data_IF_302270688773
#
_entry.id   IF_302270688773
#
_cell.length_a   1.000
_cell.length_b   1.000
_cell.length_c   1.000
_cell.angle_alpha   90.00
_cell.angle_beta   90.00
_cell.angle_gamma   90.00
#
_symmetry.space_group_name_H-M   'P 1'
#
loop_
_entity.id
_entity.type
_entity.pdbx_description
1 polymer ?
#
# COMPACT_ATOMS: atom_id res chain seq x y z
N UNK A 1 -2.05 8.94 17.90
CA UNK A 1 -0.85 8.97 16.85
C UNK A 1 -0.39 10.28 17.11
N UNK A 2 -1.33 11.41 17.14
CA UNK A 2 -0.86 12.45 17.14
C UNK A 2 -0.08 13.30 18.76
N UNK A 3 -0.39 12.21 19.65
CA UNK A 3 -0.20 11.98 20.78
C UNK A 3 1.41 12.05 21.07
N UNK A 4 1.71 11.29 20.30
CA UNK A 4 3.21 10.36 20.33
C UNK A 4 4.27 11.63 19.77
N UNK A 5 3.84 11.72 18.03
CA UNK A 5 4.33 12.92 17.33
C UNK A 5 4.50 13.99 18.68
N UNK A 6 3.47 14.44 19.15
CA UNK A 6 3.82 16.15 20.16
C UNK A 6 4.82 15.72 21.35
N UNK A 7 5.32 14.68 21.24
CA UNK A 7 6.33 14.35 22.37
C UNK A 7 6.89 14.10 21.72
N UNK A 8 6.95 13.60 20.97
CA UNK A 8 9.13 12.83 20.00
C UNK A 8 9.61 13.47 18.99
N UNK A 9 8.36 14.30 18.57
CA UNK A 9 8.81 15.19 17.13
C UNK A 9 8.80 13.64 16.16
N UNK A 10 8.69 12.62 16.07
CA UNK A 10 8.84 11.56 15.26
C UNK A 10 7.44 11.38 14.85
N UNK A 11 7.59 11.74 13.40
CA UNK A 11 6.15 11.03 12.30
C UNK A 11 6.49 10.04 11.67
N UNK A 12 4.85 9.24 12.01
CA UNK A 12 4.89 7.74 11.42
C UNK A 12 4.19 7.71 10.13
N UNK A 13 4.16 7.04 9.11
CA UNK A 13 3.59 7.19 8.10
C UNK A 13 3.29 5.47 7.14
N UNK A 14 2.23 5.49 7.13
CA UNK A 14 1.89 3.79 6.25
C UNK A 14 2.00 3.97 4.88
N UNK A 15 2.66 3.74 3.69
CA UNK A 15 2.38 3.45 2.76
C UNK A 15 1.89 2.31 1.95
N UNK A 16 0.70 2.62 1.30
CA UNK A 16 0.28 1.15 0.26
C UNK A 16 0.78 1.25 -1.12
N UNK A 17 1.91 0.15 -1.70
CA UNK A 17 2.22 0.48 -2.84
C UNK A 17 1.04 -0.44 -3.40
N UNK A 18 0.34 0.13 -4.84
CA UNK A 18 0.56 -1.04 -5.86
C UNK A 18 1.28 -1.82 -6.68
N UNK A 19 0.83 -2.67 -7.42
CA UNK A 19 1.76 -3.29 -8.49
C UNK A 19 3.25 -2.30 -8.91
N UNK A 20 4.07 -3.02 -8.17
CA UNK A 20 5.34 -2.66 -8.16
C UNK A 20 6.14 -3.32 -9.30
N UNK A 21 6.80 -3.11 -10.32
CA UNK A 21 7.55 -3.67 -11.42
C UNK A 21 9.36 -4.10 -10.59
N UNK A 22 8.96 -5.63 -9.81
CA UNK A 22 10.22 -5.56 -8.85
C UNK A 22 10.62 -7.32 -8.87
N UNK A 23 11.81 -7.28 -8.51
CA UNK A 23 12.00 -9.31 -8.91
C UNK A 23 10.92 -9.66 -8.17
N UNK A 24 10.23 -9.32 -7.25
CA UNK A 24 9.19 -10.19 -6.35
C UNK A 24 7.47 -10.14 -7.29
N UNK A 25 7.35 -8.96 -7.72
CA UNK A 25 5.99 -9.19 -9.38
C UNK A 25 6.65 -9.84 -10.50
N UNK A 26 7.79 -10.26 -10.44
CA UNK A 26 8.20 -10.83 -12.07
C UNK A 26 8.45 -12.11 -12.01
N UNK A 27 8.19 -12.94 -10.64
CA UNK A 27 8.42 -14.37 -10.46
C UNK A 27 7.02 -14.94 -11.03
N UNK A 28 7.37 -16.30 -11.60
CA UNK A 28 5.88 -16.81 -12.18
C UNK A 28 5.55 -17.74 -11.43
N UNK A 29 6.65 -17.77 -10.57
CA UNK A 29 5.89 -19.08 -8.99
C UNK A 29 6.16 -18.65 -7.77
N UNK A 30 5.38 -18.67 -7.11
CA UNK A 30 5.21 -17.97 -5.26
C UNK A 30 5.10 -19.35 -4.46
N UNK A 31 5.45 -20.29 -4.80
CA UNK A 31 5.33 -20.97 -3.85
C UNK A 31 4.09 -21.15 -2.73
N UNK A 32 2.79 -20.93 -3.10
CA UNK A 32 1.44 -21.03 -2.53
C UNK A 32 1.42 -21.85 -2.03
N UNK A 33 0.50 -21.98 -1.28
CA UNK A 33 -0.20 -23.26 -0.10
C UNK A 33 -0.92 -24.07 -1.31
N UNK A 34 -1.07 -24.35 -2.43
CA UNK A 34 -1.55 -25.23 -3.64
C UNK A 34 -1.39 -24.59 -5.07
N UNK A 35 -1.87 -25.11 -5.73
CA UNK A 35 -1.49 -24.37 -7.75
C UNK A 35 -2.79 -23.36 -7.85
N UNK A 36 -4.26 -24.06 -7.16
CA UNK A 36 -5.27 -22.93 -7.38
C UNK A 36 -5.58 -21.44 -6.92
N UNK A 37 -4.46 -21.46 -5.84
CA UNK A 37 -4.14 -19.82 -5.12
C UNK A 37 -2.81 -19.28 -5.62
N UNK A 38 -2.19 -20.32 -6.11
CA UNK A 38 -0.97 -19.58 -7.29
C UNK A 38 -0.99 -19.06 -8.44
N UNK A 39 -2.38 -19.80 -9.43
CA UNK A 39 -2.67 -19.13 -10.74
C UNK A 39 -3.71 -18.05 -10.49
N UNK A 40 -4.46 -18.13 -8.95
CA UNK A 40 -5.18 -17.23 -8.88
C UNK A 40 -4.24 -15.75 -8.51
N UNK A 41 -3.09 -15.74 -7.36
CA UNK A 41 -2.37 -14.39 -7.14
C UNK A 41 -1.95 -14.31 -8.82
N UNK A 42 -1.16 -15.11 -9.53
CA UNK A 42 -0.64 -14.65 -11.02
C UNK A 42 -1.49 -14.31 -11.73
N UNK A 43 -2.77 -14.24 -11.64
CA UNK A 43 -3.61 -13.67 -12.65
C UNK A 43 -4.14 -12.61 -11.64
N UNK A 44 -4.08 -12.62 -10.92
CA UNK A 44 -4.58 -11.00 -10.37
C UNK A 44 -3.52 -9.85 -10.36
N UNK A 45 -1.88 -10.25 -10.56
CA UNK A 45 -0.91 -9.83 -10.37
C UNK A 45 -0.91 -9.34 -11.98
N UNK A 46 -1.12 -9.96 -12.43
CA UNK A 46 -1.26 -9.65 -14.49
C UNK A 46 -1.94 -8.46 -14.52
N UNK A 47 -3.31 -8.72 -13.91
CA UNK A 47 -4.67 -7.62 -14.12
C UNK A 47 -4.16 -6.27 -13.62
N UNK A 48 -2.73 -6.39 -12.88
CA UNK A 48 -2.52 -4.76 -12.20
C UNK A 48 -1.65 -4.15 -13.39
N UNK A 49 -1.57 -2.70 -13.54
CA UNK A 49 -0.75 -2.15 -14.08
C UNK A 49 0.37 -1.72 -12.81
N UNK A 50 1.26 -2.48 -13.63
CA UNK A 50 2.56 -1.97 -12.68
C UNK A 50 3.12 -0.64 -13.05
N UNK A 51 3.54 0.11 -11.66
CA UNK A 51 4.14 1.31 -11.59
C UNK A 51 6.23 1.04 -11.70
N UNK A 52 6.84 2.10 -11.99
CA UNK A 52 7.90 1.52 -11.60
C UNK A 52 8.44 1.86 -10.04
N UNK A 53 9.54 1.36 -9.70
CA UNK A 53 10.15 2.01 -8.52
C UNK A 53 10.72 3.60 -8.34
N UNK A 54 10.77 4.23 -9.12
CA UNK A 54 11.01 5.64 -9.44
C UNK A 54 9.68 6.09 -9.03
N UNK A 55 8.16 5.83 -9.90
CA UNK A 55 7.48 6.26 -9.63
C UNK A 55 7.22 6.37 -8.13
N UNK A 56 7.20 4.92 -7.95
CA UNK A 56 6.55 4.35 -6.00
C UNK A 56 7.60 5.41 -5.35
N UNK A 57 8.85 5.46 -5.43
CA UNK A 57 9.58 6.79 -4.79
C UNK A 57 9.09 8.04 -4.48
N UNK A 58 8.58 8.52 -5.88
CA UNK A 58 8.31 9.99 -6.00
C UNK A 58 7.06 9.92 -5.18
N UNK A 59 6.18 8.97 -5.17
CA UNK A 59 4.47 9.00 -4.36
C UNK A 59 5.12 8.98 -2.59
N UNK A 60 6.17 8.19 -1.98
CA UNK A 60 6.64 8.12 -0.85
C UNK A 60 7.10 10.03 -0.63
N UNK A 61 7.89 10.39 -1.49
CA UNK A 61 8.30 11.59 -1.09
C UNK A 61 7.39 12.51 -1.04
N UNK A 62 5.89 12.86 -1.86
CA UNK A 62 5.13 13.40 -1.75
C UNK A 62 3.99 13.09 -0.27
N UNK A 63 3.97 12.10 -0.16
CA UNK A 63 2.90 11.28 0.76
C UNK A 63 3.88 11.65 2.32
N UNK A 64 4.88 11.92 2.39
CA UNK A 64 6.19 12.44 3.42
C UNK A 64 5.85 14.07 3.39
N UNK A 65 5.89 14.66 2.41
CA UNK A 65 6.09 16.26 2.64
C UNK A 65 4.90 16.54 2.67
N UNK A 66 3.23 15.56 3.02
CA UNK A 66 2.10 16.02 2.90
C UNK A 66 1.35 15.63 3.84
N UNK A 67 1.92 14.29 4.50
CA UNK A 67 0.75 13.81 5.67
C UNK A 67 1.44 13.57 7.01
N UNK A 68 0.08 13.78 7.61
CA UNK A 68 0.44 13.68 9.33
C UNK A 68 1.23 12.67 9.90
N UNK A 69 1.01 12.68 11.08
CA UNK A 69 1.91 11.44 11.79
C UNK A 69 0.45 10.07 11.68
N UNK A 70 0.38 9.33 11.48
CA UNK A 70 -0.66 8.32 11.47
C UNK A 70 -1.08 7.77 10.72
N UNK A 71 -1.01 9.14 9.19
CA UNK A 71 -1.82 8.76 7.99
C UNK A 71 -1.03 7.48 7.40
N UNK A 72 -2.28 7.05 6.12
CA UNK A 72 -1.86 5.84 5.82
C UNK A 72 -1.88 6.48 3.56
N UNK A 73 -0.88 6.33 2.85
CA UNK A 73 -1.15 6.61 2.14
C UNK A 73 -0.84 5.66 0.69
N UNK A 74 -1.98 5.84 -0.79
CA UNK A 74 -1.88 4.71 -1.48
C UNK A 74 -0.68 5.88 -2.73
N UNK A 75 0.35 4.32 -3.53
CA UNK A 75 0.84 4.83 -4.54
C UNK A 75 0.74 3.69 -5.15
N UNK A 76 -0.03 3.92 -6.52
CA UNK A 76 -0.33 2.78 -7.55
C UNK A 76 -0.41 3.47 -8.79
N UNK A 77 -0.54 3.11 -9.81
CA UNK A 77 -0.95 3.36 -11.37
C UNK A 77 -0.42 4.42 -11.80
N UNK A 78 0.96 4.79 -11.41
CA UNK A 78 1.89 6.11 -11.81
C UNK A 78 0.51 7.34 -11.66
N UNK A 79 -0.31 7.36 -10.04
CA UNK A 79 -1.07 8.70 -9.96
C UNK A 79 -0.51 9.11 -8.81
N UNK A 80 -0.86 10.23 -8.32
CA UNK A 80 -0.19 10.61 -7.72
C UNK A 80 -0.30 9.82 -6.51
N UNK A 81 0.14 10.21 -4.79
CA UNK A 81 -0.11 9.95 -3.56
C UNK A 81 -1.31 9.94 -2.77
N UNK A 82 -2.08 9.23 -2.81
CA UNK A 82 -3.50 9.44 -2.08
C UNK A 82 -3.69 9.58 -0.85
N UNK A 83 -4.64 10.56 -0.02
CA UNK A 83 -4.34 9.46 1.56
C UNK A 83 -6.07 8.42 1.54
N UNK A 84 -5.74 7.37 2.28
CA UNK A 84 -6.50 6.71 2.13
C UNK A 84 -7.33 6.25 3.39
N UNK A 85 -6.50 7.01 4.89
CA UNK A 85 -6.99 6.97 6.21
C UNK A 85 -8.33 6.61 6.66
N UNK A 86 -9.10 7.62 5.90
CA UNK A 86 -10.59 7.46 6.35
C UNK A 86 -11.16 6.10 5.83
N UNK A 87 -10.40 5.59 4.63
CA UNK A 87 -10.92 3.91 3.58
C UNK A 87 -10.44 3.64 4.31
N UNK A 88 -9.39 3.08 4.89
CA UNK A 88 -8.74 1.85 5.66
C UNK A 88 -9.70 1.84 6.98
N UNK A 89 -9.69 3.04 7.92
CA UNK A 89 -10.75 2.90 9.23
C UNK A 89 -12.13 2.47 8.99
N UNK A 90 -12.73 3.24 7.69
CA UNK A 90 -13.77 2.72 7.51
C UNK A 90 -14.07 0.95 7.27
N UNK A 91 -13.25 0.54 6.58
CA UNK A 91 -13.32 -1.02 6.18
C UNK A 91 -13.06 -1.76 7.50
N UNK A 92 -12.07 -1.58 8.01
CA UNK A 92 -11.94 -2.01 9.26
C UNK A 92 -13.07 -2.21 10.49
N UNK A 93 -14.13 -0.92 10.82
CA UNK A 93 -14.84 -1.09 10.91
C UNK A 93 -15.77 -1.93 10.69
N UNK A 94 -16.13 -2.02 9.58
CA UNK A 94 -17.19 -2.89 9.10
C UNK A 94 -16.95 -4.11 8.92
N UNK A 95 -15.49 -4.70 8.67
CA UNK A 95 -15.14 -5.61 9.04
C UNK A 95 -15.54 -6.51 10.76
N UNK A 96 -15.35 -5.55 11.74
CA UNK A 96 -15.46 -5.71 13.11
C UNK A 96 -16.94 -5.72 13.73
N UNK A 97 -17.86 -5.40 12.63
CA UNK A 97 -19.45 -5.42 13.13
C UNK A 97 -19.62 -6.79 12.38
N UNK A 98 -19.03 -7.40 11.48
CA UNK A 98 -19.31 -8.70 10.88
C UNK A 98 -19.28 -10.20 11.85
N UNK A 99 -17.97 -9.75 12.72
CA UNK A 99 -17.26 -11.12 13.66
C UNK A 99 -17.85 -10.56 15.37
#
# INVERSE_FOLDING_TARGET
>A
METSYARTKVRVLAICFGKTDSKITRQTAFNCLDKEFEDSILATLHSFEAQTAEVAAQGVAEAFQQGASGTAWLVARSRPAKNITNVLIDMFSSLQDEI
#
